data_IF_854940618625
#
_entry.id   IF_854940618625
#
_cell.length_a   1.000
_cell.length_b   1.000
_cell.length_c   1.000
_cell.angle_alpha   90.00
_cell.angle_beta   90.00
_cell.angle_gamma   90.00
#
_symmetry.space_group_name_H-M   'P 1'
#
loop_
_entity.id
_entity.type
_entity.pdbx_description
1 polymer ?
#
# COMPACT_ATOMS: atom_id res chain seq x y z
N UNK A 1 7.04 3.04 -2.96
CA UNK A 1 7.44 1.89 -2.76
C UNK A 1 5.82 0.89 -2.28
N UNK A 2 6.16 -0.43 -2.29
CA UNK A 2 5.14 -1.76 -2.42
C UNK A 2 5.52 -2.42 -0.94
N UNK A 3 4.44 -2.38 -0.20
CA UNK A 3 4.59 -3.09 0.81
C UNK A 3 2.76 -3.57 1.41
N UNK A 4 2.92 -4.57 2.36
CA UNK A 4 2.35 -5.64 2.78
C UNK A 4 0.99 -4.81 4.31
N UNK A 5 2.25 -4.33 4.79
CA UNK A 5 2.38 -4.10 6.36
C UNK A 5 1.89 -1.70 6.49
N UNK A 6 0.99 -1.94 6.99
CA UNK A 6 0.30 -0.13 7.25
C UNK A 6 1.25 0.35 7.23
N UNK A 7 2.86 -0.11 8.56
CA UNK A 7 3.33 1.10 9.00
C UNK A 7 4.37 1.44 7.75
N UNK A 8 5.16 0.38 7.02
CA UNK A 8 5.87 0.29 5.92
C UNK A 8 5.70 1.44 5.15
N UNK A 9 4.33 1.29 5.01
CA UNK A 9 3.12 2.41 3.91
C UNK A 9 3.30 3.30 4.44
N UNK A 10 3.00 3.81 5.96
CA UNK A 10 2.68 4.92 6.38
C UNK A 10 4.39 5.81 6.50
N UNK A 11 5.56 5.17 7.03
CA UNK A 11 7.20 5.27 6.66
C UNK A 11 6.84 5.70 5.53
N UNK A 12 7.11 5.06 4.43
CA UNK A 12 6.98 5.54 2.78
C UNK A 12 6.40 6.94 2.50
N UNK A 13 5.20 6.88 2.82
CA UNK A 13 4.47 8.00 2.73
C UNK A 13 4.98 9.42 3.17
N UNK A 14 5.30 8.95 4.80
CA UNK A 14 5.79 10.18 5.87
C UNK A 14 7.05 10.57 4.98
N UNK A 15 8.47 9.85 4.15
CA UNK A 15 9.39 10.09 3.62
C UNK A 15 9.22 10.52 1.90
N UNK A 16 8.03 10.77 1.58
CA UNK A 16 7.91 11.48 0.54
C UNK A 16 7.44 10.89 -1.03
N UNK A 17 7.37 9.12 -0.57
CA UNK A 17 7.64 8.71 -1.70
C UNK A 17 5.76 8.07 -1.70
N UNK A 18 5.83 8.25 -3.50
CA UNK A 18 4.14 6.92 -3.53
C UNK A 18 4.16 5.90 -3.15
N UNK A 19 3.11 5.12 -2.73
CA UNK A 19 2.76 4.37 -2.11
C UNK A 19 1.84 3.33 -2.06
N UNK A 20 2.11 1.63 -2.02
CA UNK A 20 1.01 0.70 -2.67
C UNK A 20 1.12 -0.30 -1.22
N UNK A 21 -0.30 -0.03 -1.00
CA UNK A 21 -0.67 -0.93 0.39
C UNK A 21 -1.30 -2.72 -0.20
N UNK A 22 -0.54 -3.24 -0.36
CA UNK A 22 -0.70 -5.11 -0.73
C UNK A 22 -1.51 -5.51 0.57
N UNK A 23 -2.98 -5.24 0.53
CA UNK A 23 -3.95 -5.66 1.18
C UNK A 23 -4.07 -7.09 1.22
N UNK A 24 -4.01 -8.33 1.73
CA UNK A 24 -4.38 -9.80 1.63
C UNK A 24 -5.54 -9.75 2.81
N UNK A 25 -5.02 -9.19 3.57
CA UNK A 25 -6.31 -9.76 5.17
C UNK A 25 -7.12 -8.38 4.56
N UNK A 26 -7.51 -7.61 4.50
CA UNK A 26 -8.24 -6.61 4.56
C UNK A 26 -8.55 -5.72 5.50
N UNK A 27 -7.10 -5.40 5.87
CA UNK A 27 -7.11 -4.47 7.30
C UNK A 27 -7.31 -3.01 6.62
N UNK A 28 -7.57 -2.24 7.57
CA UNK A 28 -7.66 -1.00 7.84
C UNK A 28 -6.57 0.05 7.10
N UNK A 29 -6.58 0.24 5.91
CA UNK A 29 -5.81 1.22 4.96
C UNK A 29 -5.18 2.72 5.57
N UNK A 30 -6.11 3.00 6.62
CA UNK A 30 -5.62 4.59 6.74
C UNK A 30 -5.63 4.28 8.16
N UNK A 31 -5.24 3.31 9.26
CA UNK A 31 -4.97 2.89 10.19
C UNK A 31 -3.89 3.68 11.15
N UNK A 32 -3.17 4.24 10.20
CA UNK A 32 -1.95 5.50 10.85
C UNK A 32 -2.54 6.75 10.46
N UNK A 33 -3.20 7.04 9.86
CA UNK A 33 -3.83 8.35 9.39
C UNK A 33 -3.08 8.79 7.89
N UNK A 34 -2.56 7.85 6.93
CA UNK A 34 -1.66 7.91 6.18
C UNK A 34 -3.00 7.42 4.82
N UNK A 35 -2.90 7.32 3.64
CA UNK A 35 -3.83 7.20 2.85
C UNK A 35 -2.72 6.34 1.32
N UNK A 36 -3.16 5.39 1.22
CA UNK A 36 -1.72 4.86 0.17
C UNK A 36 -2.41 5.21 -0.77
N UNK A 37 -1.76 5.13 -1.76
CA UNK A 37 -1.96 5.98 -3.41
C UNK A 37 -2.39 4.76 -3.95
N UNK A 38 -2.50 3.71 -4.06
CA UNK A 38 -2.88 2.27 -4.33
C UNK A 38 -2.98 0.94 -3.00
N UNK A 39 -4.16 0.72 -3.71
CA UNK A 39 -4.36 -0.78 -2.81
C UNK A 39 -4.75 -1.63 -3.48
N UNK A 40 -4.15 -3.17 -3.39
CA UNK A 40 -4.62 -4.27 -4.06
C UNK A 40 -4.29 -5.21 -3.33
N UNK A 41 -5.26 -6.38 -3.92
CA UNK A 41 -5.22 -7.57 -2.50
C UNK A 41 -4.02 -8.92 -3.74
N UNK A 42 -3.80 -8.63 -4.21
CA UNK A 42 -2.13 -9.10 -4.63
C UNK A 42 -1.29 -8.79 -5.56
N UNK A 43 0.23 -9.55 -5.28
CA UNK A 43 1.02 -9.14 -6.79
C UNK A 43 0.78 -9.18 -7.84
N UNK A 44 -0.42 -10.28 -8.21
CA UNK A 44 -0.26 -10.29 -9.62
C UNK A 44 -1.55 -9.13 -9.83
N UNK A 45 -2.31 -8.71 -9.19
CA UNK A 45 -3.05 -7.71 -9.28
C UNK A 45 -2.87 -6.26 -9.50
N UNK A 46 -1.32 -6.03 -8.92
CA UNK A 46 -0.42 -5.23 -8.84
C UNK A 46 0.55 -5.42 -10.71
N UNK A 47 0.64 -6.68 -10.14
CA UNK A 47 1.44 -6.61 -11.75
C UNK A 47 0.62 -6.07 -13.24
N UNK A 48 -0.65 -6.55 -12.93
CA UNK A 48 -2.02 -6.06 -14.08
C UNK A 48 -2.14 -5.03 -13.75
N UNK A 49 -2.34 -4.27 -13.18
CA UNK A 49 -2.21 -2.53 -12.55
C UNK A 49 -1.27 -1.75 -13.35
N UNK A 50 0.29 -1.76 -13.16
CA UNK A 50 1.21 -1.63 -14.26
C UNK A 50 2.10 -2.26 -15.38
N UNK A 51 1.44 -2.61 -15.96
CA UNK A 51 1.14 -3.11 -16.99
C UNK A 51 0.89 -2.14 -18.16
#
# INVERSE_FOLDING_TARGET
MVATHTFDVAGAQAAGMKTILVNRFNVPATRLSHTPDMVVDSYAKLATKLS
#
